data_IF_825789116312
#
_entry.id   IF_825789116312
#
_cell.length_a   1.000
_cell.length_b   1.000
_cell.length_c   1.000
_cell.angle_alpha   90.00
_cell.angle_beta   90.00
_cell.angle_gamma   90.00
#
_symmetry.space_group_name_H-M   'P 1'
#
loop_
_entity.id
_entity.type
_entity.pdbx_description
1 polymer ?
#
# COMPACT_ATOMS: atom_id res chain seq x y z
N UNK A 1 -32.28 10.20 -26.20
CA UNK A 1 -31.80 9.66 -24.56
C UNK A 1 -30.52 9.04 -25.00
N UNK A 2 -29.82 9.05 -23.99
CA UNK A 2 -28.71 8.11 -23.75
C UNK A 2 -28.83 7.37 -22.85
N UNK A 3 -28.87 6.33 -23.30
CA UNK A 3 -29.23 4.80 -22.26
C UNK A 3 -28.04 5.39 -21.26
N UNK A 4 -28.68 4.96 -19.62
CA UNK A 4 -27.25 5.11 -18.89
C UNK A 4 -26.54 4.22 -18.99
N UNK A 5 -25.33 3.57 -19.46
CA UNK A 5 -24.96 2.66 -19.12
C UNK A 5 -24.37 2.42 -18.15
N UNK A 6 -24.76 3.12 -16.95
CA UNK A 6 -24.21 2.75 -15.57
C UNK A 6 -24.18 1.54 -14.76
N UNK A 7 -23.38 1.09 -13.95
CA UNK A 7 -23.87 0.01 -13.44
C UNK A 7 -23.66 0.40 -11.67
N UNK A 8 -24.52 -0.39 -11.20
CA UNK A 8 -25.13 -0.12 -9.96
C UNK A 8 -24.58 -1.11 -9.06
N UNK A 9 -24.96 -1.49 -7.86
CA UNK A 9 -24.65 -2.51 -6.38
C UNK A 9 -25.35 -2.06 -5.02
N UNK A 10 -25.55 -2.53 -4.81
CA UNK A 10 -26.32 -2.29 -2.78
C UNK A 10 -26.85 -3.35 -2.29
N UNK A 11 -27.26 -3.50 -1.19
CA UNK A 11 -27.89 -3.97 -0.13
C UNK A 11 -29.30 -4.38 -0.94
N UNK A 12 -29.99 -5.78 -0.79
CA UNK A 12 -31.07 -6.58 -1.09
C UNK A 12 -32.16 -5.75 -1.15
N UNK A 13 -31.94 -4.46 0.21
CA UNK A 13 -33.41 -3.15 0.38
C UNK A 13 -33.54 -2.24 -0.48
N UNK A 14 -31.85 -1.49 -1.22
CA UNK A 14 -31.28 -0.97 -1.84
C UNK A 14 -30.25 -1.22 -3.15
N UNK A 15 -30.82 -2.03 -4.14
CA UNK A 15 -29.77 -2.64 -5.07
C UNK A 15 -29.32 -1.77 -5.93
N UNK A 16 -29.82 -0.57 -6.10
CA UNK A 16 -29.58 0.26 -7.00
C UNK A 16 -28.70 2.14 -6.23
N UNK A 17 -28.10 1.25 -5.02
CA UNK A 17 -27.71 2.29 -4.00
C UNK A 17 -26.31 3.18 -4.22
N UNK A 18 -25.63 2.67 -5.13
CA UNK A 18 -24.39 2.91 -5.08
C UNK A 18 -24.09 2.74 -6.97
N UNK A 19 -23.84 3.52 -7.51
CA UNK A 19 -23.42 4.31 -8.99
C UNK A 19 -22.19 3.68 -9.04
N UNK A 20 -21.45 2.59 -9.48
CA UNK A 20 -20.64 2.71 -9.85
C UNK A 20 -20.33 3.44 -11.72
N UNK A 21 -19.23 4.41 -11.72
CA UNK A 21 -18.62 5.31 -12.36
C UNK A 21 -17.68 4.32 -13.37
N UNK A 22 -16.29 3.99 -12.68
CA UNK A 22 -14.98 3.17 -13.25
C UNK A 22 -14.69 2.31 -12.42
N UNK A 23 -14.15 1.18 -13.00
CA UNK A 23 -13.00 0.26 -12.49
C UNK A 23 -11.83 1.01 -12.32
N UNK A 24 -11.39 0.72 -10.78
CA UNK A 24 -10.11 1.97 -10.68
C UNK A 24 -8.94 0.19 -10.40
N UNK A 25 -9.24 -0.68 -10.05
CA UNK A 25 -8.55 -1.77 -9.99
C UNK A 25 -8.77 -3.18 -9.96
N UNK A 26 -8.23 -4.00 -10.48
CA UNK A 26 -8.64 -5.58 -10.31
C UNK A 26 -7.68 -6.36 -9.89
N UNK A 27 -7.83 -7.52 -9.01
CA UNK A 27 -7.12 -8.13 -8.77
C UNK A 27 -7.81 -9.45 -7.91
N UNK A 28 -7.21 -10.94 -8.81
CA UNK A 28 -7.50 -12.04 -8.44
C UNK A 28 -9.20 -12.38 -8.60
N UNK A 29 -10.13 -12.40 -8.06
CA UNK A 29 -11.59 -11.99 -7.27
C UNK A 29 -12.27 -11.13 -6.53
N UNK A 30 -11.79 -10.16 -7.10
CA UNK A 30 -12.26 -8.51 -6.52
C UNK A 30 -12.36 -7.64 -7.75
N UNK A 31 -13.06 -6.86 -7.73
CA UNK A 31 -12.96 -5.49 -9.02
C UNK A 31 -13.39 -4.26 -7.95
N UNK A 32 -12.60 -3.30 -7.99
CA UNK A 32 -12.52 -2.53 -7.20
C UNK A 32 -13.07 -1.16 -7.95
N UNK A 33 -14.45 -0.19 -7.47
CA UNK A 33 -14.77 0.53 -7.99
C UNK A 33 -14.94 1.82 -7.60
N UNK A 34 -14.40 3.09 -8.27
CA UNK A 34 -15.16 4.35 -7.71
C UNK A 34 -16.61 4.36 -8.64
N UNK A 35 -17.57 5.01 -7.07
CA UNK A 35 -18.96 4.97 -7.11
C UNK A 35 -19.01 6.78 -6.63
N UNK A 36 -20.35 6.64 -7.09
CA UNK A 36 -21.29 7.32 -6.12
C UNK A 36 -22.17 6.82 -5.21
N UNK A 37 -22.48 7.77 -4.11
CA UNK A 37 -23.41 7.47 -3.42
C UNK A 37 -24.72 8.90 -2.98
N UNK A 38 -25.62 8.92 -3.60
CA UNK A 38 -26.45 9.91 -3.02
C UNK A 38 -26.84 9.79 -1.94
N UNK A 39 -26.51 11.23 -1.56
CA UNK A 39 -27.19 11.52 0.15
C UNK A 39 -28.01 13.22 0.14
N UNK A 40 -28.74 13.57 0.24
CA UNK A 40 -29.48 14.72 0.28
C UNK A 40 -29.18 15.65 -0.60
N UNK A 41 -29.23 15.06 -2.66
CA UNK A 41 -29.63 15.51 -3.05
C UNK A 41 -28.02 15.70 -3.94
N UNK A 42 -26.83 15.27 -2.51
CA UNK A 42 -25.55 15.67 -3.62
C UNK A 42 -24.45 13.98 -3.82
N UNK A 43 -23.88 13.59 -4.43
CA UNK A 43 -22.89 12.37 -5.23
C UNK A 43 -21.94 12.40 -3.96
N UNK A 44 -22.05 11.83 -3.30
CA UNK A 44 -20.30 11.79 -2.31
C UNK A 44 -19.42 10.44 -2.84
N UNK A 45 -18.06 10.48 -3.17
CA UNK A 45 -17.22 9.63 -4.14
C UNK A 45 -17.27 8.35 -3.04
N UNK A 46 -17.30 7.43 -2.94
CA UNK A 46 -16.80 5.96 -2.56
C UNK A 46 -16.15 4.87 -3.03
N UNK A 47 -15.52 3.92 -2.51
CA UNK A 47 -14.81 2.96 -3.19
C UNK A 47 -15.68 1.76 -2.68
N UNK A 48 -16.19 1.23 -4.39
CA UNK A 48 -16.79 0.01 -3.57
C UNK A 48 -15.62 -1.42 -4.14
N UNK A 49 -15.37 -2.20 -2.71
CA UNK A 49 -14.88 -3.54 -3.26
C UNK A 49 -15.92 -4.54 -3.66
N UNK A 50 -16.13 -5.25 -4.80
CA UNK A 50 -16.75 -6.22 -5.12
C UNK A 50 -16.16 -7.80 -5.65
N UNK A 51 -16.24 -8.34 -4.82
CA UNK A 51 -16.08 -9.73 -4.39
C UNK A 51 -17.46 -10.73 -5.32
N UNK A 52 -16.44 -10.87 -6.69
CA UNK A 52 -17.14 -12.05 -7.38
C UNK A 52 -17.20 -13.53 -7.25
N UNK A 53 -17.83 -14.00 -6.31
CA UNK A 53 -17.56 -15.69 -5.95
C UNK A 53 -18.06 -16.42 -7.25
N UNK A 54 -18.29 -16.43 -8.36
CA UNK A 54 -19.14 -16.53 -9.59
C UNK A 54 -18.20 -17.46 -9.96
N UNK A 55 -17.16 -17.87 -9.71
CA UNK A 55 -16.26 -19.51 -10.51
C UNK A 55 -16.12 -20.26 -8.72
N UNK A 56 -16.50 -21.19 -8.76
CA UNK A 56 -16.49 -22.65 -8.36
C UNK A 56 -16.51 -22.86 -6.87
N UNK A 57 -17.38 -22.20 -6.57
CA UNK A 57 -17.71 -22.39 -4.93
C UNK A 57 -19.02 -23.10 -4.52
N UNK A 58 -19.39 -24.02 -3.79
CA UNK A 58 -20.62 -24.69 -3.59
C UNK A 58 -21.70 -23.73 -2.37
N UNK A 59 -22.60 -24.09 -2.70
CA UNK A 59 -23.72 -22.56 -1.67
C UNK A 59 -22.86 -23.00 -0.01
N UNK A 60 -22.51 -23.76 0.57
CA UNK A 60 -22.08 -24.15 1.56
C UNK A 60 -20.77 -23.54 1.55
N UNK A 61 -20.05 -23.57 1.17
CA UNK A 61 -18.62 -22.68 1.04
C UNK A 61 -18.81 -21.44 0.48
N UNK A 62 -19.68 -20.68 0.12
CA UNK A 62 -19.75 -19.51 -0.46
C UNK A 62 -20.59 -19.12 1.59
N UNK A 63 -21.29 -19.70 1.79
CA UNK A 63 -21.93 -19.61 3.27
C UNK A 63 -20.83 -19.07 4.34
N UNK A 64 -19.61 -19.97 4.46
CA UNK A 64 -18.88 -19.66 5.36
C UNK A 64 -17.82 -18.87 4.76
N UNK A 65 -17.60 -18.68 3.52
CA UNK A 65 -16.32 -17.27 3.30
C UNK A 65 -17.46 -16.58 3.23
N UNK A 66 -18.94 -16.01 3.01
CA UNK A 66 -19.32 -14.55 3.62
C UNK A 66 -19.40 -14.74 4.92
N UNK A 67 -19.59 -15.37 6.30
CA UNK A 67 -19.42 -15.33 7.21
C UNK A 67 -18.31 -14.95 8.09
N UNK A 68 -17.33 -15.97 7.04
CA UNK A 68 -15.66 -15.31 7.62
C UNK A 68 -15.20 -14.29 7.16
N UNK A 69 -15.72 -13.52 6.09
CA UNK A 69 -15.37 -12.26 5.55
C UNK A 69 -16.47 -10.89 6.26
N UNK A 70 -17.61 -11.41 6.38
CA UNK A 70 -18.48 -10.52 7.51
C UNK A 70 -17.93 -9.75 8.88
N UNK A 71 -17.17 -10.82 9.74
CA UNK A 71 -16.42 -10.59 10.85
C UNK A 71 -15.64 -9.81 10.39
N UNK A 72 -14.53 -9.99 9.57
CA UNK A 72 -13.43 -9.17 9.37
C UNK A 72 -13.99 -7.65 8.57
N UNK A 73 -14.91 -7.51 8.03
CA UNK A 73 -15.33 -6.50 7.69
C UNK A 73 -15.87 -6.13 8.85
N UNK A 74 -16.65 -6.48 9.72
CA UNK A 74 -16.80 -6.03 10.76
C UNK A 74 -15.87 -5.47 11.68
N UNK A 75 -14.94 -6.17 11.69
CA UNK A 75 -13.53 -5.51 12.22
C UNK A 75 -13.01 -4.43 12.28
N UNK A 76 -12.96 -4.38 10.56
CA UNK A 76 -12.68 -2.65 10.00
C UNK A 76 -13.16 -1.82 10.36
N UNK A 77 -14.79 -2.06 10.69
CA UNK A 77 -15.35 -1.06 10.98
C UNK A 77 -14.69 -0.08 12.55
N UNK A 78 -14.25 -0.96 13.17
CA UNK A 78 -13.99 -0.59 14.41
C UNK A 78 -12.65 0.61 14.07
N UNK A 79 -11.72 1.01 12.86
CA UNK A 79 -10.47 0.82 12.64
C UNK A 79 -10.74 2.63 12.24
N UNK A 80 -10.88 3.84 13.12
CA UNK A 80 -10.78 4.76 13.14
C UNK A 80 -10.08 5.72 13.55
N UNK A 81 -8.99 6.13 12.46
CA UNK A 81 -7.71 6.52 12.60
C UNK A 81 -7.03 7.20 11.47
N UNK A 82 -6.78 8.46 11.37
CA UNK A 82 -5.84 9.10 10.21
C UNK A 82 -4.73 8.15 9.91
N UNK A 83 -4.63 7.92 8.90
CA UNK A 83 -3.55 6.52 8.09
C UNK A 83 -4.19 5.56 7.60
N UNK A 84 -5.52 5.19 7.98
CA UNK A 84 -5.90 4.08 7.53
C UNK A 84 -7.58 4.52 6.82
N UNK A 85 -8.12 3.74 6.27
CA UNK A 85 -9.39 4.04 4.80
C UNK A 85 -10.23 3.75 5.82
N UNK A 86 -11.46 4.47 6.43
CA UNK A 86 -12.45 4.16 6.69
C UNK A 86 -13.38 3.51 6.11
N UNK A 87 -14.07 2.49 6.69
CA UNK A 87 -14.68 1.55 6.11
C UNK A 87 -16.59 2.31 6.44
N UNK A 88 -17.18 2.13 5.34
CA UNK A 88 -18.66 2.66 5.56
C UNK A 88 -19.59 1.71 5.75
N UNK A 89 -19.62 0.51 5.50
CA UNK A 89 -20.71 -0.81 5.57
C UNK A 89 -19.75 -1.76 4.52
N UNK A 90 -20.22 -2.95 4.78
CA UNK A 90 -20.64 -4.23 4.25
C UNK A 90 -21.67 -5.17 3.57
N UNK A 91 -21.89 -5.76 2.60
CA UNK A 91 -23.14 -6.27 2.39
C UNK A 91 -23.16 -7.51 1.47
N UNK A 92 -24.06 -8.20 1.55
CA UNK A 92 -24.78 -9.46 0.31
C UNK A 92 -25.21 -8.80 -0.64
N UNK A 93 -24.95 -8.51 -1.44
CA UNK A 93 -26.10 -8.20 -2.63
C UNK A 93 -25.96 -8.82 -4.36
N UNK A 94 -27.14 -8.55 -4.97
CA UNK A 94 -26.98 -8.53 -6.33
C UNK A 94 -25.58 -8.06 -6.74
N UNK A 95 -24.93 -9.08 -8.29
CA UNK A 95 -23.34 -8.59 -8.57
C UNK A 95 -23.85 -7.34 -9.66
N UNK A 96 -23.27 -6.38 -9.96
CA UNK A 96 -23.13 -4.93 -10.60
C UNK A 96 -23.98 -5.06 -12.03
N UNK A 97 -24.79 -4.46 -11.87
CA UNK A 97 -26.42 -4.42 -12.91
C UNK A 97 -26.69 -3.48 -13.58
N UNK A 98 -27.48 -2.89 -14.37
CA UNK A 98 -27.77 -2.09 -15.06
C UNK A 98 -29.52 -1.66 -14.24
N UNK A 99 -29.23 -0.13 -13.81
CA UNK A 99 -30.27 0.15 -12.72
C UNK A 99 -32.03 -0.57 -13.15
N UNK A 100 -32.16 -1.39 -11.76
CA UNK A 100 -33.59 -1.62 -12.27
C UNK A 100 -33.86 -3.08 -12.40
N UNK A 101 -32.17 -3.89 -12.84
CA UNK A 101 -32.61 -4.84 -13.20
C UNK A 101 -31.51 -6.42 -11.98
N UNK A 102 -31.93 -5.81 -10.81
CA UNK A 102 -31.14 -6.31 -10.06
C UNK A 102 -31.59 -8.02 -9.84
N UNK A 103 -32.70 -7.89 -9.83
CA UNK A 103 -33.49 -9.14 -9.99
C UNK A 103 -32.75 -10.64 -10.77
N UNK A 104 -33.01 -9.63 -12.17
CA UNK A 104 -32.13 -10.85 -13.37
C UNK A 104 -31.02 -11.10 -12.94
N UNK A 105 -29.87 -10.60 -11.95
CA UNK A 105 -29.12 -11.58 -11.77
C UNK A 105 -29.15 -12.59 -10.59
N UNK A 106 -28.89 -14.15 -11.16
CA UNK A 106 -29.14 -15.24 -10.54
C UNK A 106 -27.96 -15.28 -9.38
N UNK A 107 -26.58 -14.56 -9.43
CA UNK A 107 -25.81 -14.66 -8.66
C UNK A 107 -25.57 -13.82 -7.35
N UNK A 108 -24.74 -13.48 -6.35
CA UNK A 108 -24.48 -13.04 -5.34
C UNK A 108 -23.12 -12.54 -5.29
N UNK A 109 -22.88 -11.19 -4.92
CA UNK A 109 -21.57 -10.66 -4.41
C UNK A 109 -21.54 -9.95 -2.98
N UNK A 110 -20.11 -10.36 -2.51
CA UNK A 110 -20.00 -9.72 -1.32
C UNK A 110 -18.92 -8.27 -1.48
N UNK A 111 -20.11 -7.16 -1.19
CA UNK A 111 -19.56 -5.80 -1.17
C UNK A 111 -19.51 -4.78 -0.22
N UNK A 112 -17.63 -4.91 -0.08
CA UNK A 112 -17.21 -3.75 1.22
C UNK A 112 -17.23 -2.36 0.57
N UNK A 113 -18.05 -1.39 0.95
CA UNK A 113 -17.88 0.15 1.01
C UNK A 113 -16.99 0.93 1.63
N UNK A 114 -16.10 1.63 1.42
CA UNK A 114 -15.04 2.57 2.12
C UNK A 114 -15.07 3.88 1.59
N UNK A 115 -14.57 4.73 2.23
CA UNK A 115 -14.27 6.43 1.99
C UNK A 115 -13.62 6.15 0.12
N UNK A 116 -13.64 6.98 -0.23
CA UNK A 116 -12.58 7.51 -1.57
C UNK A 116 -11.07 8.45 -0.68
N UNK A 117 -10.41 7.83 -1.07
CA UNK A 117 -8.87 8.53 -0.80
C UNK A 117 -9.00 9.63 -1.83
N UNK A 118 -7.85 10.06 -1.41
CA UNK A 118 -7.60 11.36 -2.29
C UNK A 118 -6.20 11.12 -2.50
N UNK A 119 -5.84 11.95 -3.29
CA UNK A 119 -3.97 11.20 -3.98
C UNK A 119 -3.68 10.28 -4.82
N UNK A 120 -2.18 9.88 -5.12
CA UNK A 120 -1.57 8.84 -5.91
C UNK A 120 -1.17 7.67 -4.45
N UNK A 121 -1.15 6.56 -5.43
CA UNK A 121 -0.77 5.64 -4.55
C UNK A 121 0.75 5.79 -4.96
N UNK A 122 1.46 5.10 -3.49
CA UNK A 122 2.67 4.94 -3.42
C UNK A 122 3.65 4.76 -4.46
N UNK A 123 3.50 3.80 -5.63
CA UNK A 123 3.84 3.28 -6.78
C UNK A 123 3.90 4.53 -7.35
N UNK A 124 2.87 5.34 -7.97
CA UNK A 124 3.06 6.78 -8.73
C UNK A 124 3.75 8.02 -7.94
N UNK A 125 3.04 7.77 -6.48
CA UNK A 125 3.52 8.74 -5.59
C UNK A 125 5.47 9.07 -5.72
N UNK A 126 5.92 7.97 -5.82
CA UNK A 126 7.58 7.03 -5.79
C UNK A 126 7.96 7.41 -7.04
N UNK A 127 7.42 6.95 -8.52
CA UNK A 127 7.79 7.63 -9.58
C UNK A 127 8.01 8.97 -9.85
N UNK A 128 7.02 10.17 -9.07
CA UNK A 128 7.43 11.26 -9.68
C UNK A 128 8.86 11.99 -8.52
N UNK A 129 8.84 10.92 -7.90
CA UNK A 129 10.04 11.65 -6.78
C UNK A 129 11.78 11.28 -6.72
N UNK A 130 12.76 11.48 -6.96
CA UNK A 130 13.89 10.82 -7.40
C UNK A 130 14.37 10.86 -5.71
N UNK A 131 14.30 11.42 -4.58
CA UNK A 131 14.96 11.33 -3.54
C UNK A 131 15.82 12.34 -3.30
N UNK A 132 16.38 12.88 -4.43
CA UNK A 132 17.96 13.67 -4.81
C UNK A 132 17.84 14.97 -4.12
N UNK A 133 16.25 15.66 -3.32
CA UNK A 133 16.48 16.84 -2.68
C UNK A 133 16.01 16.27 -1.34
N UNK A 134 16.74 17.30 -0.43
CA UNK A 134 15.93 16.79 1.19
C UNK A 134 14.92 17.02 1.62
N UNK A 135 13.94 17.56 0.75
CA UNK A 135 12.54 17.65 1.09
C UNK A 135 11.75 16.22 0.62
N UNK A 136 12.23 16.01 -0.69
CA UNK A 136 11.62 14.52 -1.10
C UNK A 136 11.97 13.62 0.03
N UNK A 137 13.29 13.45 0.10
CA UNK A 137 13.72 12.36 1.46
C UNK A 137 13.15 12.85 2.69
N UNK A 138 12.35 14.14 3.23
CA UNK A 138 11.91 14.18 4.28
C UNK A 138 10.25 13.64 4.02
N UNK A 139 9.60 13.52 2.87
CA UNK A 139 8.19 13.14 2.55
C UNK A 139 8.32 11.62 2.71
N UNK A 140 9.30 11.38 1.80
CA UNK A 140 9.46 9.61 2.06
C UNK A 140 9.94 8.77 3.53
N UNK A 141 10.46 9.19 4.29
CA UNK A 141 10.54 9.31 6.13
C UNK A 141 9.26 9.26 6.57
N UNK A 142 8.33 10.67 6.43
CA UNK A 142 7.14 10.47 6.86
C UNK A 142 6.47 10.02 6.60
N UNK A 143 5.80 9.77 5.19
CA UNK A 143 5.35 8.30 4.62
C UNK A 143 5.76 6.94 5.95
N UNK A 144 7.20 6.65 5.39
CA UNK A 144 7.15 5.54 6.54
C UNK A 144 6.95 5.69 7.88
N UNK A 145 7.34 6.80 8.78
CA UNK A 145 6.65 6.88 10.08
C UNK A 145 5.34 6.97 10.26
N UNK A 146 4.38 7.51 9.47
CA UNK A 146 2.90 7.23 9.80
C UNK A 146 2.73 5.92 9.58
N UNK A 147 3.10 5.30 8.19
CA UNK A 147 2.72 3.69 8.08
C UNK A 147 3.09 2.77 9.00
N UNK A 148 4.14 3.33 10.10
CA UNK A 148 4.99 2.19 11.26
C UNK A 148 4.05 2.23 12.41
N UNK A 149 3.09 3.90 12.69
CA UNK A 149 2.33 3.91 13.39
C UNK A 149 1.04 3.21 13.18
N UNK A 150 0.99 3.52 12.47
CA UNK A 150 -0.45 2.65 12.01
C UNK A 150 -0.38 1.21 12.27
N UNK A 151 0.56 0.80 11.59
CA UNK A 151 1.23 -1.25 11.62
C UNK A 151 1.21 -1.37 13.04
N UNK A 152 1.71 -0.49 13.83
CA UNK A 152 2.59 -1.09 15.09
C UNK A 152 0.90 -0.92 15.86
N UNK A 153 0.23 0.35 15.79
CA UNK A 153 -1.32 0.01 16.54
C UNK A 153 -2.51 -0.66 16.01
N UNK A 154 -2.46 -1.30 14.58
CA UNK A 154 -2.88 -2.45 14.06
C UNK A 154 -2.40 -3.94 14.99
N UNK A 155 -0.97 -3.68 15.57
CA UNK A 155 -0.58 -4.88 16.27
C UNK A 155 -0.35 -5.15 17.41
N UNK A 156 -1.07 -3.89 17.82
CA UNK A 156 -0.76 -3.84 19.17
C UNK A 156 -2.32 -4.53 20.25
N UNK A 157 -3.32 -4.94 19.48
CA UNK A 157 -4.71 -5.16 20.39
C UNK A 157 -4.88 -3.97 20.41
N UNK A 158 -5.06 -2.46 20.19
CA UNK A 158 -5.84 -1.63 20.91
C UNK A 158 -6.38 -1.22 19.42
N UNK A 159 -6.22 -1.80 18.65
CA UNK A 159 -6.93 -1.22 17.40
C UNK A 159 -8.47 -1.69 17.44
N UNK A 160 -8.92 -2.85 18.45
CA UNK A 160 -10.54 -3.23 18.46
C UNK A 160 -10.81 -3.12 19.81
N UNK A 161 -11.81 -2.94 20.05
CA UNK A 161 -12.78 -3.27 21.48
C UNK A 161 -12.33 -4.69 21.95
N UNK A 162 -12.42 -5.17 21.53
CA UNK A 162 -12.15 -6.88 21.59
C UNK A 162 -10.47 -7.21 21.93
N UNK A 163 -9.79 -6.24 22.04
CA UNK A 163 -8.56 -6.23 22.32
C UNK A 163 -7.58 -7.17 21.03
N UNK A 164 -8.40 -7.88 20.04
CA UNK A 164 -7.71 -8.17 18.49
C UNK A 164 -7.21 -7.34 18.08
N UNK A 165 -5.88 -8.49 17.83
CA UNK A 165 -4.66 -7.96 16.92
C UNK A 165 -4.93 -7.85 15.36
N UNK A 166 -4.82 -7.18 14.95
CA UNK A 166 -5.36 -6.75 13.38
C UNK A 166 -4.26 -6.72 12.56
N UNK A 167 -4.34 -7.69 11.28
CA UNK A 167 -2.97 -7.94 10.45
C UNK A 167 -3.29 -7.16 8.76
N UNK A 168 -2.81 -6.27 8.31
CA UNK A 168 -3.24 -5.65 7.12
C UNK A 168 -2.46 -7.28 6.19
N UNK A 169 -2.03 -7.92 6.02
CA UNK A 169 -2.09 -8.79 5.18
C UNK A 169 -1.99 -9.25 3.64
N UNK A 170 -1.64 -8.11 2.91
CA UNK A 170 -1.53 -7.25 1.81
C UNK A 170 -0.65 -6.23 1.89
N UNK A 171 0.17 -5.61 2.47
CA UNK A 171 1.25 -4.65 2.74
C UNK A 171 1.82 -4.48 1.49
N UNK A 172 1.31 -3.10 0.31
CA UNK A 172 2.24 -2.99 -1.10
C UNK A 172 1.78 -1.20 -1.72
N UNK A 173 2.72 -1.41 -2.17
CA UNK A 173 2.93 0.25 -2.68
C UNK A 173 1.41 0.68 -2.98
N UNK A 174 0.34 -0.28 -4.13
CA UNK A 174 -0.32 0.30 -4.56
C UNK A 174 -1.67 0.35 -3.69
N UNK A 175 -1.21 -0.15 -2.08
CA UNK A 175 -2.34 -0.63 -0.94
C UNK A 175 -2.24 0.85 -0.36
N UNK A 176 -1.04 1.53 -0.44
CA UNK A 176 -0.67 3.11 0.50
C UNK A 176 -1.15 3.91 -0.55
N UNK A 177 -1.90 5.07 -0.30
CA UNK A 177 -2.44 6.63 -1.14
C UNK A 177 -1.36 7.53 -0.37
N UNK A 178 -0.79 8.05 -1.06
CA UNK A 178 -0.71 9.72 -0.41
C UNK A 178 -1.37 10.81 -1.19
N UNK A 179 -1.83 11.58 -0.19
CA UNK A 179 -2.69 13.10 -0.55
C UNK A 179 -1.56 14.74 -1.11
N UNK A 180 -2.04 15.31 -1.05
CA UNK A 180 -1.50 16.64 -1.53
C UNK A 180 -1.08 17.28 -0.43
N UNK A 181 -1.14 16.23 1.23
CA UNK A 181 -0.83 17.40 2.49
C UNK A 181 0.28 15.98 2.74
N UNK A 182 0.55 15.24 2.14
CA UNK A 182 1.54 14.03 1.74
C UNK A 182 1.24 13.51 3.48
N UNK A 183 -0.22 12.93 3.81
CA UNK A 183 -0.90 11.87 4.51
C UNK A 183 -0.89 10.81 3.47
N UNK A 184 -0.45 9.74 4.31
CA UNK A 184 -0.25 8.31 3.63
C UNK A 184 -1.09 7.65 4.33
N UNK A 185 -2.20 6.88 3.66
CA UNK A 185 -3.19 6.32 4.28
C UNK A 185 -3.30 4.31 3.23
N UNK A 186 -3.33 3.81 4.44
CA UNK A 186 -3.46 2.42 4.02
C UNK A 186 -5.21 2.05 3.40
N UNK A 187 -4.91 1.20 2.62
CA UNK A 187 -6.29 0.34 1.56
C UNK A 187 -6.11 -0.65 1.21
N UNK A 188 -7.06 -0.96 1.73
CA UNK A 188 -7.30 -2.24 0.79
C UNK A 188 -7.10 -3.58 2.06
N UNK A 189 -7.23 -4.01 3.08
CA UNK A 189 -7.02 -4.76 4.30
C UNK A 189 -7.53 -6.11 3.37
N UNK A 190 -6.63 -6.98 3.20
CA UNK A 190 -6.63 -8.27 2.67
C UNK A 190 -7.45 -9.07 2.79
N UNK A 191 -9.07 -8.74 2.90
CA UNK A 191 -9.82 -9.62 3.39
C UNK A 191 -10.51 -10.37 2.44
N UNK A 192 -9.83 -9.91 0.78
CA UNK A 192 -10.24 -10.83 -0.41
C UNK A 192 -9.51 -11.97 -0.30
N UNK A 193 -8.51 -12.23 0.73
CA UNK A 193 -7.85 -13.44 0.58
C UNK A 193 -8.11 -14.29 1.92
N UNK A 194 -9.34 -14.27 2.79
CA UNK A 194 -9.91 -14.81 3.74
C UNK A 194 -10.79 -15.95 3.66
N UNK A 195 -11.54 -16.12 2.00
CA UNK A 195 -11.73 -17.72 1.59
C UNK A 195 -11.09 -18.47 2.27
N UNK A 196 -12.09 -19.73 2.75
CA UNK A 196 -10.97 -20.68 3.63
C UNK A 196 -10.28 -21.52 2.25
N UNK A 197 -10.36 -21.80 1.38
CA UNK A 197 -10.34 -22.66 0.35
C UNK A 197 -10.43 -22.50 -1.28
N UNK A 198 -8.62 -21.38 -1.04
CA UNK A 198 -7.62 -21.13 -1.68
C UNK A 198 -6.85 -22.54 -2.76
N UNK A 199 -7.80 -22.94 -3.21
CA UNK A 199 -7.38 -24.09 -4.53
C UNK A 199 -7.06 -23.39 -5.79
N UNK A 200 -7.03 -22.19 -6.00
CA UNK A 200 -6.42 -21.70 -7.27
C UNK A 200 -5.06 -21.40 -6.67
N UNK A 201 -3.92 -21.91 -7.38
CA UNK A 201 -2.60 -21.61 -6.81
C UNK A 201 -1.82 -20.52 -7.53
N UNK A 202 -2.19 -18.95 -7.65
CA UNK A 202 -2.34 -17.92 -7.71
C UNK A 202 -2.47 -17.09 -6.83
N UNK A 203 -1.60 -17.20 -5.70
CA UNK A 203 -1.69 -16.27 -4.88
C UNK A 203 -1.13 -14.70 -5.54
N UNK A 204 -2.02 -14.14 -5.92
CA UNK A 204 -1.37 -12.77 -6.32
C UNK A 204 -0.69 -11.77 -5.32
N UNK A 205 0.09 -12.41 -4.67
CA UNK A 205 0.72 -11.03 -3.52
C UNK A 205 1.83 -10.20 -4.95
N UNK A 206 2.28 -8.85 -4.62
CA UNK A 206 2.92 -8.42 -5.69
C UNK A 206 4.14 -8.63 -4.90
N UNK A 207 5.43 -9.33 -6.15
CA UNK A 207 6.61 -9.79 -6.12
C UNK A 207 7.54 -8.91 -5.18
N UNK A 208 7.96 -10.32 -4.11
CA UNK A 208 9.07 -8.93 -3.70
C UNK A 208 8.37 -8.60 -2.05
N UNK A 209 7.17 -8.05 -1.71
CA UNK A 209 6.59 -7.56 -0.68
C UNK A 209 6.11 -8.34 0.11
N UNK A 210 5.55 -9.65 -0.24
CA UNK A 210 5.02 -10.95 0.85
C UNK A 210 6.05 -11.70 1.62
N UNK A 211 6.13 -11.49 2.68
CA UNK A 211 6.67 -12.72 3.66
C UNK A 211 7.08 -14.24 3.11
N UNK A 212 7.72 -14.79 3.23
CA UNK A 212 7.84 -16.10 2.86
C UNK A 212 6.79 -16.77 3.64
N UNK A 213 6.39 -16.97 5.26
CA UNK A 213 5.63 -17.61 5.66
C UNK A 213 3.79 -17.29 4.82
N UNK A 214 3.95 -16.42 4.94
CA UNK A 214 2.18 -15.73 3.63
C UNK A 214 1.83 -16.60 2.88
N UNK A 215 3.22 -17.32 1.72
CA UNK A 215 2.71 -18.19 0.72
C UNK A 215 1.98 -19.79 1.46
N UNK A 216 2.57 -19.87 2.41
CA UNK A 216 1.59 -20.78 3.23
C UNK A 216 0.65 -20.28 3.88
N UNK A 217 -0.08 -18.94 3.41
CA UNK A 217 -1.24 -18.97 4.13
C UNK A 217 -0.91 -18.40 5.54
N UNK A 218 -0.09 -18.64 6.07
CA UNK A 218 0.06 -17.69 7.51
C UNK A 218 0.50 -16.23 7.60
N UNK A 219 -0.49 -15.76 8.06
CA UNK A 219 -0.26 -13.79 8.30
C UNK A 219 -0.16 -13.80 9.59
N UNK A 220 0.53 -12.77 9.87
CA UNK A 220 0.74 -12.22 11.05
C UNK A 220 1.42 -11.18 11.14
N UNK A 221 1.78 -9.98 12.52
CA UNK A 221 1.95 -9.02 12.40
C UNK A 221 3.71 -9.18 11.80
N UNK A 222 4.47 -9.87 12.22
CA UNK A 222 5.79 -10.50 11.49
C UNK A 222 6.11 -10.66 10.15
N UNK A 223 4.49 -10.50 9.21
CA UNK A 223 4.35 -10.82 8.14
C UNK A 223 4.19 -9.14 7.48
N UNK A 224 3.56 -8.81 7.79
CA UNK A 224 3.16 -7.01 7.97
C UNK A 224 4.32 -6.62 8.34
N UNK A 225 5.07 -7.00 9.01
CA UNK A 225 6.77 -6.28 9.44
C UNK A 225 7.81 -6.25 8.26
N UNK A 226 7.73 -7.68 7.23
CA UNK A 226 8.60 -7.79 5.99
C UNK A 226 8.32 -6.71 5.42
N UNK A 227 6.87 -7.12 5.34
CA UNK A 227 6.18 -6.21 3.60
C UNK A 227 6.57 -4.97 4.01
N UNK A 228 6.57 -4.36 5.29
CA UNK A 228 6.98 -2.80 5.70
C UNK A 228 8.47 -2.99 5.48
N UNK A 229 9.16 -3.14 5.57
CA UNK A 229 10.72 -3.21 5.21
C UNK A 229 11.18 -3.60 3.78
N UNK A 230 9.96 -4.46 2.95
CA UNK A 230 10.26 -4.25 1.35
C UNK A 230 9.90 -3.03 0.95
N UNK A 231 8.57 -2.99 1.74
CA UNK A 231 8.04 -0.99 1.34
C UNK A 231 9.09 0.08 1.73
N UNK A 232 10.00 -0.02 2.64
CA UNK A 232 10.77 1.34 2.76
C UNK A 232 12.16 0.73 1.58
N UNK A 233 12.25 -0.91 1.06
CA UNK A 233 13.47 -0.53 0.54
C UNK A 233 12.84 -0.02 -0.89
N UNK A 234 11.70 -0.01 -1.32
CA UNK A 234 11.09 0.32 -2.72
C UNK A 234 11.06 1.71 -2.39
N UNK A 235 10.43 2.65 -1.38
CA UNK A 235 10.24 3.82 -1.07
C UNK A 235 11.78 4.06 -1.52
N UNK A 236 12.72 4.46 -0.90
CA UNK A 236 14.05 4.69 -0.78
C UNK A 236 14.53 4.58 -1.73
N UNK A 237 14.91 3.31 -2.59
CA UNK A 237 15.83 2.91 -4.13
C UNK A 237 14.90 3.07 -4.82
N UNK A 238 13.22 3.71 -5.39
CA UNK A 238 12.77 3.98 -6.50
C UNK A 238 12.55 1.83 -6.71
N UNK A 239 13.50 0.91 -6.64
CA UNK A 239 13.07 -0.56 -7.06
C UNK A 239 12.42 -1.30 -6.61
N UNK A 240 11.62 -2.10 -7.12
CA UNK A 240 11.04 -3.34 -6.51
C UNK A 240 12.10 -4.43 -5.67
N UNK A 241 11.57 -4.86 -4.48
CA UNK A 241 12.00 -5.36 -3.54
C UNK A 241 12.43 -7.24 -4.56
N UNK A 242 13.61 -7.58 -4.25
CA UNK A 242 14.07 -9.22 -4.60
C UNK A 242 13.15 -10.03 -3.61
N UNK A 243 12.34 -10.95 -4.26
CA UNK A 243 11.77 -11.73 -3.23
C UNK A 243 12.18 -12.82 -2.21
N UNK A 244 13.70 -12.67 -2.28
CA UNK A 244 14.54 -13.16 -1.09
C UNK A 244 14.69 -12.65 -0.36
N UNK A 245 14.41 -13.09 1.21
CA UNK A 245 14.66 -12.13 2.63
C UNK A 245 16.78 -12.13 2.57
N UNK A 246 17.41 -13.06 2.30
CA UNK A 246 18.73 -12.88 2.48
C UNK A 246 18.87 -11.42 1.30
N UNK A 247 18.61 -11.55 0.04
CA UNK A 247 18.64 -10.69 -1.37
C UNK A 247 18.26 -9.47 -0.51
N UNK A 248 16.68 -9.25 0.19
CA UNK A 248 16.30 -7.88 0.56
C UNK A 248 17.29 -7.55 1.57
N UNK A 249 17.43 -7.96 2.64
CA UNK A 249 18.60 -7.77 3.93
C UNK A 249 19.89 -7.44 3.09
N UNK A 250 20.93 -8.05 2.36
CA UNK A 250 21.64 -7.32 1.58
C UNK A 250 21.46 -5.89 0.66
N UNK A 251 20.65 -5.94 0.21
CA UNK A 251 20.07 -4.49 -1.12
C UNK A 251 19.46 -3.41 0.29
N UNK A 252 19.21 -3.47 1.27
CA UNK A 252 18.53 -2.62 2.25
C UNK A 252 20.09 -2.01 2.73
N UNK A 253 20.99 -3.02 3.24
CA UNK A 253 21.95 -2.40 3.93
C UNK A 253 22.83 -1.60 3.18
N UNK A 254 22.91 -2.15 1.31
CA UNK A 254 23.49 -0.96 0.24
C UNK A 254 23.04 0.23 -0.02
N UNK A 255 21.74 0.06 0.51
CA UNK A 255 21.37 2.17 0.64
C UNK A 255 22.35 2.68 0.97
N UNK A 256 22.39 3.96 0.09
CA UNK A 256 22.93 5.23 0.55
C UNK A 256 22.95 5.63 1.75
N UNK A 257 21.55 5.75 2.41
CA UNK A 257 21.51 6.36 3.36
C UNK A 257 21.59 5.31 4.46
N UNK A 258 21.89 4.11 4.52
CA UNK A 258 22.01 2.64 5.25
C UNK A 258 23.32 2.40 5.20
N UNK A 259 24.03 2.42 4.44
CA UNK A 259 25.45 1.94 4.26
C UNK A 259 26.83 2.56 5.10
N UNK A 260 26.47 4.11 5.15
CA UNK A 260 27.18 4.60 5.92
C UNK A 260 26.85 4.80 7.73
N UNK A 261 25.69 3.99 8.49
CA UNK A 261 25.35 3.86 9.77
C UNK A 261 26.40 2.84 10.31
N UNK A 262 26.56 3.31 11.79
CA UNK A 262 27.11 1.99 12.58
C UNK A 262 26.58 0.55 12.43
N UNK A 263 27.74 -0.41 12.86
CA UNK A 263 27.04 -2.08 12.05
C UNK A 263 25.97 -2.42 12.48
N UNK A 264 25.70 -2.41 14.10
CA UNK A 264 24.38 -2.74 15.09
C UNK A 264 23.18 -1.93 14.16
N UNK A 265 23.51 -0.72 14.10
CA UNK A 265 22.21 -0.04 13.30
C UNK A 265 21.48 -0.69 12.16
N UNK A 266 22.82 -0.82 11.29
CA UNK A 266 22.77 -1.37 9.78
C UNK A 266 22.35 -3.00 10.10
N UNK A 267 22.27 -3.95 10.76
CA UNK A 267 21.95 -5.16 11.52
C UNK A 267 20.40 -5.14 11.94
N UNK A 268 20.11 -4.35 12.64
CA UNK A 268 18.92 -3.60 13.43
C UNK A 268 17.60 -3.73 12.02
N UNK A 269 18.27 -2.74 10.76
CA UNK A 269 17.82 -2.28 9.75
C UNK A 269 17.43 -3.31 9.22
N UNK A 270 18.19 -4.51 8.93
CA UNK A 270 18.27 -5.97 8.07
C UNK A 270 17.09 -6.62 9.14
N UNK A 271 17.11 -6.67 10.23
CA UNK A 271 16.02 -7.85 11.18
C UNK A 271 14.74 -7.81 10.22
N UNK A 272 14.22 -6.89 9.81
CA UNK A 272 12.87 -6.59 9.06
C UNK A 272 12.72 -7.64 8.22
N UNK A 273 13.80 -7.95 7.50
CA UNK A 273 13.63 -9.37 6.11
C UNK A 273 14.02 -10.28 6.98
N UNK A 274 14.32 -10.69 8.48
CA UNK A 274 15.00 -11.89 9.05
C UNK A 274 14.37 -13.05 8.36
N UNK A 275 14.43 -13.98 7.78
CA UNK A 275 14.06 -15.27 7.54
C UNK A 275 12.99 -15.88 8.72
N UNK A 276 13.74 -16.00 9.95
CA UNK A 276 12.81 -15.88 11.17
C UNK A 276 12.10 -15.02 11.44
N UNK A 277 10.42 -15.08 11.72
CA UNK A 277 9.40 -14.13 12.40
C UNK A 277 9.41 -13.75 12.98
N UNK A 278 10.27 -14.25 14.29
CA UNK A 278 10.53 -13.76 15.39
C UNK A 278 11.65 -13.03 15.75
N UNK A 279 12.60 -13.06 14.65
CA UNK A 279 13.70 -12.34 14.73
C UNK A 279 13.44 -10.71 14.23
N UNK A 280 12.44 -10.79 13.46
CA UNK A 280 12.21 -9.16 13.04
C UNK A 280 11.56 -8.48 14.46
N UNK A 281 11.77 -6.97 13.65
CA UNK A 281 11.69 -5.73 15.05
C UNK A 281 10.30 -6.30 15.53
N UNK A 282 9.83 -5.84 16.97
CA UNK A 282 8.90 -5.59 16.95
C UNK A 282 7.82 -4.11 17.15
N UNK A 283 8.38 -3.36 16.66
CA UNK A 283 8.16 -2.02 16.58
C UNK A 283 8.64 -1.07 15.29
N UNK A 284 8.33 -1.23 14.52
CA UNK A 284 8.34 -0.56 13.61
C UNK A 284 8.73 1.31 13.57
N UNK A 285 8.14 1.80 14.81
CA UNK A 285 8.39 2.99 14.83
C UNK A 285 9.60 3.04 15.28
N UNK A 286 9.88 2.21 15.97
CA UNK A 286 11.81 2.32 17.02
C UNK A 286 12.77 1.70 15.77
N UNK A 287 12.09 0.86 14.83
CA UNK A 287 12.98 0.97 13.32
C UNK A 287 12.87 2.05 12.49
N UNK A 288 12.16 2.43 12.21
CA UNK A 288 12.41 3.86 11.40
C UNK A 288 13.15 4.61 12.18
N UNK A 289 13.14 4.98 13.27
CA UNK A 289 14.10 6.13 14.24
C UNK A 289 15.42 5.80 14.09
N UNK A 290 16.03 4.18 13.69
CA UNK A 290 17.46 3.68 13.54
C UNK A 290 17.58 4.71 11.81
N UNK A 291 16.80 4.37 11.22
CA UNK A 291 16.55 5.06 9.46
C UNK A 291 16.60 6.31 9.56
N UNK A 292 16.35 6.97 10.64
CA UNK A 292 16.20 8.89 10.24
C UNK A 292 17.38 8.88 10.25
N UNK A 293 17.71 8.74 11.01
CA UNK A 293 19.45 9.32 11.74
C UNK A 293 20.88 9.28 9.99
N UNK A 294 20.35 8.37 9.04
CA UNK A 294 20.86 8.30 8.21
C UNK A 294 20.39 9.60 7.03
N UNK A 295 18.90 8.92 7.20
CA UNK A 295 18.34 9.65 5.74
C UNK A 295 18.48 11.47 6.22
N UNK A 296 18.77 11.79 7.36
CA UNK A 296 18.44 13.47 7.85
C UNK A 296 20.27 13.46 8.03
N UNK A 297 21.40 13.00 7.95
CA UNK A 297 22.56 13.54 8.22
C UNK A 297 23.28 13.27 6.58
N UNK A 298 23.17 12.61 6.01
CA UNK A 298 23.58 12.86 4.23
C UNK A 298 23.33 14.09 3.87
N UNK A 299 21.95 14.57 4.45
CA UNK A 299 21.83 16.36 3.93
C UNK A 299 22.69 17.02 4.31
N UNK A 300 23.82 17.02 5.14
CA UNK A 300 24.88 18.08 5.56
C UNK A 300 25.97 17.34 5.29
N UNK A 301 26.26 16.10 4.67
CA UNK A 301 27.65 15.90 4.03
C UNK A 301 27.53 16.01 2.29
N UNK A 302 26.67 16.83 1.60
CA UNK A 302 26.35 16.71 -0.13
C UNK A 302 26.79 18.07 -0.33
N UNK A 303 27.32 19.05 1.43
CA UNK A 303 27.73 20.94 0.33
C UNK A 303 29.34 19.89 0.26
N UNK A 304 29.50 19.69 -0.77
CA UNK A 304 31.13 20.01 -1.41
C UNK A 304 31.31 21.35 -1.39
N UNK A 305 32.56 21.95 -1.11
CA UNK A 305 33.26 23.26 -1.77
C UNK A 305 33.23 23.32 -3.44
N UNK A 306 32.52 24.17 -4.11
CA UNK A 306 32.47 23.57 -5.28
C UNK A 306 34.52 23.94 -5.42
N UNK A 307 35.02 23.41 -6.01
CA UNK A 307 36.64 23.62 -6.48
C UNK A 307 36.65 24.63 -7.09
N UNK A 308 36.79 25.91 -7.03
CA UNK A 308 36.80 26.93 -7.83
C UNK A 308 38.22 26.28 -9.33
N UNK A 309 36.94 26.81 -10.63
CA UNK A 309 38.26 26.51 -11.36
C UNK A 309 39.32 27.22 -12.06
N UNK A 310 40.50 27.06 -12.17
CA UNK A 310 41.62 28.01 -12.04
C UNK A 310 41.48 28.62 -13.30
N UNK A 311 41.54 30.41 -12.99
CA UNK A 311 41.36 30.98 -13.93
C UNK A 311 42.54 31.35 -15.29
N UNK A 312 41.70 31.81 -16.33
CA UNK A 312 42.05 31.58 -17.58
C UNK A 312 43.33 31.79 -17.95
N UNK A 313 44.01 31.41 -18.16
CA UNK A 313 45.27 32.27 -18.83
C UNK A 313 45.37 33.21 -19.86
N UNK A 314 46.33 33.89 -19.64
CA UNK A 314 45.98 35.27 -20.65
C UNK A 314 46.62 34.63 -22.44
N UNK A 315 45.48 34.40 -23.26
CA UNK A 315 46.53 34.45 -24.32
C UNK A 315 47.87 34.93 -24.89
N UNK A 316 48.36 34.26 -25.58
CA UNK A 316 49.25 34.82 -26.18
C UNK A 316 49.31 35.18 -27.88
N UNK A 317 49.84 36.34 -28.01
CA UNK A 317 49.50 37.26 -29.02
C UNK A 317 50.09 36.57 -30.06
N UNK A 318 49.90 36.09 -31.59
CA UNK A 318 50.83 35.34 -32.19
C UNK A 318 51.84 36.47 -33.18
N UNK A 319 53.15 36.07 -33.53
CA UNK A 319 53.81 36.82 -34.26
C UNK A 319 53.80 37.10 -35.77
N UNK A 320 53.63 37.52 -36.38
CA UNK A 320 53.95 38.27 -37.43
C UNK A 320 54.97 37.21 -38.37
N UNK A 321 54.04 36.92 -39.87
CA UNK A 321 54.36 36.40 -40.74
C UNK A 321 55.21 37.30 -41.94
N UNK A 322 56.35 36.41 -42.19
CA UNK A 322 57.54 37.10 -43.07
C UNK A 322 56.89 36.72 -44.22
N UNK A 323 57.34 38.35 -44.87
CA UNK A 323 56.64 38.79 -46.52
C UNK A 323 57.73 37.91 -47.35
N UNK A 324 57.57 36.97 -48.14
CA UNK A 324 57.75 36.89 -49.62
C UNK A 324 56.66 36.89 -50.64
#
# INVERSE_FOLDING_TARGET
>A
MTRDNSLYVGPASAPDRYRLRRSIGRGGEAVLYLAELELSGAAEPVVVKVLDTRRTMTEERFARASADWGDQAELLRFLHRPGIVGVREHFEGAPPHPRGQAEEAPARSLCLVMNHVEGLDLRDWRAERTLETPAERREALRTLVQLAEVLDWLHSGQATPSGRVVVHGDLSPGNVMVDGDGQATLVDFGLSKIAPDRLTAEVWFTPGFAAPEVYEGRRSPAADRYAFGALAYFLLSGEDPPAGCEQLRDRLARLPWIAELPPAQIAALQAVADPDPERRPDSLVTWVDQLRRGVLTTTSASARPSAAAPAPQPATAPRPRPRL
#
